data_IF_206079639413
#
_entry.id   IF_206079639413
#
_cell.length_a   1.000
_cell.length_b   1.000
_cell.length_c   1.000
_cell.angle_alpha   90.00
_cell.angle_beta   90.00
_cell.angle_gamma   90.00
#
_symmetry.space_group_name_H-M   'P 1'
#
loop_
_entity.id
_entity.type
_entity.pdbx_description
1 polymer ?
#
# COMPACT_ATOMS: atom_id res chain seq x y z
N UNK A 1 14.94 24.88 -21.11
CA UNK A 1 15.26 23.68 -20.99
C UNK A 1 13.83 22.86 -20.48
N UNK A 2 13.32 21.77 -21.10
CA UNK A 2 12.01 21.42 -20.39
C UNK A 2 12.45 20.92 -18.81
N UNK A 3 11.72 21.11 -18.26
CA UNK A 3 11.61 21.01 -16.65
C UNK A 3 11.44 19.58 -16.62
N UNK A 4 12.42 18.74 -15.97
CA UNK A 4 12.23 17.65 -14.99
C UNK A 4 11.20 17.20 -15.07
N UNK A 5 10.27 16.51 -16.40
CA UNK A 5 9.05 15.47 -15.55
C UNK A 5 9.16 14.73 -14.48
N UNK A 6 8.63 15.27 -13.43
CA UNK A 6 8.73 14.41 -11.94
C UNK A 6 8.11 13.16 -12.56
N UNK A 7 8.79 12.12 -12.70
CA UNK A 7 8.44 10.68 -13.56
C UNK A 7 7.48 9.74 -12.66
N UNK A 8 6.53 10.21 -11.91
CA UNK A 8 5.55 9.72 -11.15
C UNK A 8 4.81 8.55 -11.84
N UNK A 9 5.49 7.89 -12.72
CA UNK A 9 4.78 7.61 -14.14
C UNK A 9 4.84 5.32 -13.19
N UNK A 10 5.96 5.47 -12.46
CA UNK A 10 5.97 4.34 -11.93
C UNK A 10 5.19 4.28 -10.05
N UNK A 11 4.66 5.15 -10.09
CA UNK A 11 3.92 5.11 -9.12
C UNK A 11 2.43 5.11 -9.46
N UNK A 12 2.33 6.05 -10.32
CA UNK A 12 0.32 5.29 -11.27
C UNK A 12 0.44 3.66 -11.64
N UNK A 13 1.59 3.48 -11.67
CA UNK A 13 1.46 2.22 -12.82
C UNK A 13 1.09 1.06 -11.53
N UNK A 14 2.25 1.39 -10.70
CA UNK A 14 2.27 0.28 -9.32
C UNK A 14 0.25 0.63 -8.40
N UNK A 15 0.25 2.02 -8.41
CA UNK A 15 -1.20 1.92 -8.03
C UNK A 15 -2.50 1.23 -8.60
N UNK A 16 -1.95 1.40 -10.07
CA UNK A 16 -2.79 0.98 -10.82
C UNK A 16 -3.02 -0.70 -11.12
N UNK A 17 -2.00 -1.28 -10.66
CA UNK A 17 -1.39 -2.71 -10.62
C UNK A 17 -2.00 -3.49 -9.01
N UNK A 18 -2.12 -2.36 -8.35
CA UNK A 18 -2.25 -2.63 -6.88
C UNK A 18 -3.99 -2.87 -6.45
N UNK A 19 -4.52 -1.31 -7.50
CA UNK A 19 -6.12 -1.86 -6.45
C UNK A 19 -6.81 -2.78 -7.77
N UNK A 20 -6.40 -3.02 -8.98
CA UNK A 20 -6.83 -4.33 -9.70
C UNK A 20 -6.40 -5.47 -9.15
N UNK A 21 -5.51 -5.64 -8.58
CA UNK A 21 -5.13 -6.87 -7.90
C UNK A 21 -5.60 -7.10 -7.17
N UNK A 22 -5.83 -6.37 -5.99
CA UNK A 22 -6.70 -6.25 -4.87
C UNK A 22 -8.52 -6.05 -5.18
N UNK A 23 -8.73 -6.03 -6.28
CA UNK A 23 -10.11 -5.01 -6.33
C UNK A 23 -10.89 -4.35 -5.70
N UNK A 24 -10.04 -3.32 -5.66
CA UNK A 24 -10.94 -2.16 -4.34
C UNK A 24 -10.36 -1.04 -5.62
N UNK A 25 -10.68 -0.70 -6.91
CA UNK A 25 -10.94 0.30 -7.24
C UNK A 25 -12.51 1.10 -7.41
N UNK A 26 -13.04 0.44 -6.66
CA UNK A 26 -14.33 0.65 -5.91
C UNK A 26 -14.11 1.18 -4.65
N UNK A 27 -13.67 0.88 -3.63
CA UNK A 27 -12.92 0.79 -2.44
C UNK A 27 -11.76 2.38 -2.01
N UNK A 28 -12.68 3.14 -1.59
CA UNK A 28 -12.00 4.48 -1.38
C UNK A 28 -11.26 4.64 -0.56
N UNK A 29 -11.22 4.03 0.46
CA UNK A 29 -10.47 3.94 2.20
C UNK A 29 -9.19 3.04 1.26
N UNK A 30 -9.45 1.82 1.05
CA UNK A 30 -8.55 1.15 0.91
C UNK A 30 -7.17 1.65 -0.34
N UNK A 31 -8.42 2.57 -1.46
CA UNK A 31 -6.88 3.13 -2.43
C UNK A 31 -6.30 4.12 -1.52
N UNK A 32 -7.50 4.99 -0.60
CA UNK A 32 -6.13 6.20 -0.18
C UNK A 32 -5.07 5.46 0.82
N UNK A 33 -5.44 4.34 1.24
CA UNK A 33 -4.28 4.24 2.58
C UNK A 33 -3.41 3.26 1.64
N UNK A 34 -3.57 2.89 0.33
CA UNK A 34 -2.55 2.14 -0.74
C UNK A 34 -1.80 3.20 -1.06
N UNK A 35 -2.18 4.50 -1.36
CA UNK A 35 -1.92 5.67 -1.91
C UNK A 35 -0.89 6.22 -1.14
N UNK A 36 -1.40 6.06 0.71
CA UNK A 36 -0.74 6.74 1.14
C UNK A 36 0.56 6.37 1.80
N UNK A 37 0.98 4.40 1.74
CA UNK A 37 1.59 3.82 1.70
C UNK A 37 2.80 3.79 0.37
N UNK A 38 2.71 3.86 -1.01
CA UNK A 38 3.10 4.46 -2.07
C UNK A 38 3.91 5.68 -1.95
N UNK A 39 3.44 6.99 -1.38
CA UNK A 39 3.81 7.96 -0.81
C UNK A 39 4.61 8.33 -0.15
N UNK A 40 4.68 7.03 0.94
CA UNK A 40 5.65 7.06 2.19
C UNK A 40 6.83 6.46 1.48
N UNK A 41 6.90 5.32 0.86
CA UNK A 41 7.90 4.54 -0.05
C UNK A 41 9.11 5.49 -0.93
N UNK A 42 8.27 6.16 -1.50
CA UNK A 42 8.89 6.88 -2.43
C UNK A 42 9.26 8.09 -1.83
N UNK A 43 8.81 8.79 -0.74
CA UNK A 43 10.00 9.64 0.29
C UNK A 43 10.78 9.01 0.70
N UNK A 44 10.59 7.78 1.33
CA UNK A 44 11.98 6.75 1.68
C UNK A 44 13.10 6.73 0.52
N UNK A 45 12.96 7.09 -0.88
CA UNK A 45 13.62 6.90 -1.51
C UNK A 45 13.52 5.64 -2.58
N UNK A 46 12.45 5.28 -2.54
CA UNK A 46 11.85 3.88 -3.35
C UNK A 46 11.26 4.89 -4.98
N UNK A 47 11.97 4.28 -5.62
CA UNK A 47 11.63 4.71 -7.07
C UNK A 47 11.30 3.94 -8.04
N UNK A 48 11.34 2.94 -7.67
CA UNK A 48 10.95 1.41 -8.59
C UNK A 48 9.92 0.66 -8.52
N UNK A 49 9.07 0.47 -9.70
CA UNK A 49 7.76 0.46 -9.80
C UNK A 49 7.63 -1.03 -9.02
N UNK A 50 8.32 -2.12 -9.16
CA UNK A 50 8.14 -3.26 -8.67
C UNK A 50 8.50 -3.35 -7.01
N UNK A 51 9.60 -2.87 -6.98
CA UNK A 51 9.71 -3.14 -5.45
C UNK A 51 8.64 -1.67 -4.63
N UNK A 52 7.84 -1.08 -4.91
CA UNK A 52 6.83 -0.42 -4.82
C UNK A 52 5.93 -1.12 -4.66
N UNK A 53 5.30 -2.50 -5.31
CA UNK A 53 4.54 -3.14 -5.56
C UNK A 53 4.58 -4.11 -4.43
N UNK A 54 5.58 -4.50 -4.64
CA UNK A 54 6.31 -5.92 -3.50
C UNK A 54 6.33 -4.96 -1.79
N UNK A 55 6.63 -4.36 -1.67
CA UNK A 55 7.11 -3.09 -0.30
C UNK A 55 5.37 -2.51 0.02
N UNK A 56 4.32 -2.08 -1.06
CA UNK A 56 2.71 -1.83 -0.47
C UNK A 56 1.87 -2.93 -0.04
N UNK A 57 2.16 -4.21 -1.16
CA UNK A 57 1.79 -5.45 -0.84
C UNK A 57 2.29 -6.22 0.72
N UNK A 58 3.67 -6.26 1.16
CA UNK A 58 4.02 -6.67 2.29
C UNK A 58 3.55 -5.70 3.12
N UNK A 59 3.44 -4.20 3.32
CA UNK A 59 2.79 -3.35 4.51
C UNK A 59 1.45 -3.12 4.21
N UNK A 60 0.27 -3.25 3.35
CA UNK A 60 -0.86 -3.27 3.16
C UNK A 60 -1.01 -4.72 3.94
N UNK A 61 -0.68 -5.74 3.66
CA UNK A 61 -1.01 -7.30 4.39
C UNK A 61 -0.68 -7.40 5.64
N UNK A 62 0.59 -6.79 6.62
CA UNK A 62 0.79 -6.63 7.43
C UNK A 62 -0.30 -5.56 8.59
N UNK A 63 -0.45 -4.32 7.80
CA UNK A 63 -1.35 -3.51 8.10
C UNK A 63 -3.02 -3.71 7.92
N UNK A 64 -3.62 -4.74 7.09
CA UNK A 64 -4.36 -4.99 7.03
C UNK A 64 -5.63 -4.97 8.63
N UNK A 65 -4.90 -5.92 9.25
CA UNK A 65 -5.81 -5.83 10.67
C UNK A 65 -5.45 -4.42 11.19
N UNK A 66 -4.70 -3.65 11.25
CA UNK A 66 -4.31 -2.23 11.80
C UNK A 66 -5.82 -1.26 11.11
N UNK A 67 -6.02 -1.56 9.99
CA UNK A 67 -7.03 -0.60 9.38
C UNK A 67 -7.95 -1.08 9.17
N UNK A 68 -8.32 -2.48 8.90
CA UNK A 68 -9.68 -3.04 8.82
C UNK A 68 -10.91 -3.06 10.22
N UNK A 69 -10.06 -2.02 11.43
CA UNK A 69 -10.63 -2.02 12.41
C UNK A 69 -10.05 -3.32 13.65
N UNK A 70 -10.44 -2.97 14.53
CA UNK A 70 -9.95 -4.14 15.97
C UNK A 70 -10.57 -5.13 15.43
N UNK A 71 -10.36 -6.16 15.08
CA UNK A 71 -10.99 -7.56 15.21
C UNK A 71 -9.86 -8.01 15.79
N UNK A 72 -10.11 -8.42 17.53
CA UNK A 72 -9.32 -8.61 18.22
C UNK A 72 -8.29 -9.71 18.21
N UNK A 73 -6.82 -10.07 18.26
CA UNK A 73 -6.29 -11.51 18.67
C UNK A 73 -7.10 -11.79 19.93
N UNK A 74 -7.85 -12.89 19.12
CA UNK A 74 -8.53 -13.70 20.29
C UNK A 74 -7.35 -14.11 21.29
N UNK A 75 -7.54 -13.84 22.66
CA UNK A 75 -6.83 -14.17 23.81
C UNK A 75 -6.11 -15.32 24.16
N UNK A 76 -4.96 -15.90 24.04
CA UNK A 76 -4.39 -16.49 24.31
C UNK A 76 -5.04 -17.63 25.37
N UNK A 77 -5.81 -18.85 25.21
CA UNK A 77 -6.51 -19.70 26.42
C UNK A 77 -5.16 -19.61 27.48
N UNK A 78 -5.34 -19.34 28.33
CA UNK A 78 -5.26 -19.42 29.21
C UNK A 78 -4.99 -20.67 29.94
N UNK A 79 -3.78 -20.98 30.48
CA UNK A 79 -3.09 -21.86 30.64
C UNK A 79 -4.19 -22.93 32.20
N UNK A 80 -3.89 -23.74 32.46
CA UNK A 80 -4.53 -24.86 33.35
C UNK A 80 -3.98 -26.29 33.26
#
# INVERSE_FOLDING_TARGET
MPVPDNDFTFVKDAMKALCREHGIERDRKATVEIAALLVALVKEGIHDAEELKVLVRERWMEAAPLFRGADSPAEPPSRS
#
